data_IF_294500069100
#
_entry.id   IF_294500069100
#
_cell.length_a   1.000
_cell.length_b   1.000
_cell.length_c   1.000
_cell.angle_alpha   90.00
_cell.angle_beta   90.00
_cell.angle_gamma   90.00
#
_symmetry.space_group_name_H-M   'P 1'
#
loop_
_entity.id
_entity.type
_entity.pdbx_description
1 polymer ?
#
# COMPACT_ATOMS: atom_id res chain seq x y z
N UNK A 1 -15.57 -19.08 -1.97
CA UNK A 1 -15.68 -18.77 -0.48
C UNK A 1 -17.70 -18.48 -1.11
N UNK A 2 -18.66 -19.02 -0.09
CA UNK A 2 -20.35 -18.87 -0.25
C UNK A 2 -21.11 -17.85 0.50
N UNK A 3 -22.06 -17.59 -0.08
CA UNK A 3 -22.92 -16.84 0.76
C UNK A 3 -22.75 -16.90 2.42
N UNK A 4 -22.84 -18.02 2.71
CA UNK A 4 -23.54 -18.14 3.88
C UNK A 4 -22.22 -17.88 5.20
N UNK A 5 -20.83 -17.67 4.29
CA UNK A 5 -19.77 -18.10 4.91
C UNK A 5 -19.43 -16.36 4.91
N UNK A 6 -19.78 -15.44 4.01
CA UNK A 6 -20.08 -14.15 4.12
C UNK A 6 -20.61 -13.63 4.77
N UNK A 7 -21.89 -13.66 4.71
CA UNK A 7 -23.09 -13.82 6.23
C UNK A 7 -23.12 -14.13 7.39
N UNK A 8 -22.20 -14.90 7.59
CA UNK A 8 -21.56 -14.72 9.19
C UNK A 8 -20.55 -14.26 9.60
N UNK A 9 -19.33 -13.16 8.41
CA UNK A 9 -18.43 -12.74 8.36
C UNK A 9 -18.86 -11.05 8.83
N UNK A 10 -19.87 -11.14 8.04
CA UNK A 10 -20.63 -9.77 7.95
C UNK A 10 -21.77 -9.44 9.23
N UNK A 11 -21.73 -10.33 9.84
CA UNK A 11 -22.53 -10.51 11.60
C UNK A 11 -21.89 -10.37 12.84
N UNK A 12 -20.10 -11.17 12.22
CA UNK A 12 -19.96 -11.34 13.77
C UNK A 12 -18.43 -10.97 13.73
N UNK A 13 -17.81 -10.88 12.47
CA UNK A 13 -16.26 -10.24 12.08
C UNK A 13 -15.93 -8.58 13.01
N UNK A 14 -15.24 -8.24 14.00
CA UNK A 14 -15.37 -7.20 14.70
C UNK A 14 -14.67 -5.98 13.89
N UNK A 15 -13.61 -6.28 12.94
CA UNK A 15 -13.46 -5.28 12.08
C UNK A 15 -14.73 -5.08 11.16
N UNK A 16 -15.30 -5.51 10.72
CA UNK A 16 -16.88 -5.51 9.58
C UNK A 16 -17.78 -4.75 10.05
N UNK A 17 -17.96 -5.03 12.07
CA UNK A 17 -19.17 -4.09 12.64
C UNK A 17 -18.31 -3.08 12.70
N UNK A 18 -16.85 -3.08 13.25
CA UNK A 18 -16.41 -1.41 13.57
C UNK A 18 -16.49 -0.39 11.87
N UNK A 19 -16.58 -0.98 10.56
CA UNK A 19 -16.75 -0.43 9.76
C UNK A 19 -17.88 0.92 9.56
N UNK A 20 -19.12 -0.11 10.64
CA UNK A 20 -19.93 0.49 10.44
C UNK A 20 -20.26 1.78 11.71
N UNK A 21 -19.32 1.78 12.57
CA UNK A 21 -19.60 2.92 13.58
C UNK A 21 -18.79 4.53 13.83
N UNK A 22 -19.93 5.31 13.87
CA UNK A 22 -19.61 6.67 13.79
C UNK A 22 -18.25 6.94 14.33
N UNK A 23 -17.86 6.89 15.24
CA UNK A 23 -16.37 6.82 15.86
C UNK A 23 -15.57 5.92 15.26
N UNK A 24 -15.60 5.06 14.40
CA UNK A 24 -14.42 4.68 13.82
C UNK A 24 -13.21 5.67 13.28
N UNK A 25 -13.63 6.82 12.49
CA UNK A 25 -12.48 7.77 12.15
C UNK A 25 -11.42 7.71 13.98
N UNK A 26 -12.54 8.18 14.54
CA UNK A 26 -11.90 8.63 15.93
C UNK A 26 -10.97 7.36 15.95
N UNK A 27 -10.93 5.93 16.17
CA UNK A 27 -10.75 4.65 17.00
C UNK A 27 -9.30 4.65 15.85
N UNK A 28 -9.75 4.81 14.29
CA UNK A 28 -8.61 4.19 13.51
C UNK A 28 -7.19 5.53 14.00
N UNK A 29 -7.78 6.73 13.48
CA UNK A 29 -6.65 7.72 13.67
C UNK A 29 -5.83 7.76 14.97
N UNK A 30 -6.41 7.89 15.95
CA UNK A 30 -5.87 7.57 17.40
C UNK A 30 -4.97 6.35 17.89
N UNK A 31 -5.61 4.86 17.15
CA UNK A 31 -4.79 3.92 17.37
C UNK A 31 -3.68 4.10 16.59
N UNK A 32 -4.25 4.42 15.44
CA UNK A 32 -2.84 4.30 14.32
C UNK A 32 -1.54 5.62 14.85
N UNK A 33 -1.88 6.69 15.71
CA UNK A 33 -1.39 7.79 16.13
C UNK A 33 -0.81 7.30 17.01
N UNK A 34 -1.13 6.00 18.14
CA UNK A 34 -0.30 5.99 19.33
C UNK A 34 0.51 4.56 19.12
N UNK A 35 0.02 3.66 17.84
CA UNK A 35 0.74 2.52 18.30
C UNK A 35 1.64 2.51 16.38
N UNK A 36 0.99 2.72 15.65
CA UNK A 36 1.80 2.93 14.46
C UNK A 36 2.70 4.16 14.06
N UNK A 37 2.43 5.14 14.41
CA UNK A 37 3.42 6.32 14.40
C UNK A 37 4.37 6.61 15.47
N UNK A 38 4.59 6.68 16.16
CA UNK A 38 4.82 6.06 17.85
C UNK A 38 6.16 4.67 18.00
N UNK A 39 5.42 3.78 16.86
CA UNK A 39 6.14 2.44 16.60
C UNK A 39 6.40 1.98 18.38
N UNK A 40 5.13 2.05 18.70
CA UNK A 40 5.13 1.27 20.62
C UNK A 40 4.12 0.36 20.11
N UNK A 41 4.56 -0.95 20.51
CA UNK A 41 3.85 -1.92 20.77
C UNK A 41 3.09 -2.49 21.83
N UNK A 42 2.86 -1.68 22.81
CA UNK A 42 2.17 -1.41 23.82
C UNK A 42 2.14 -0.37 24.67
N UNK A 43 1.22 0.42 25.69
CA UNK A 43 0.84 1.53 26.31
C UNK A 43 0.43 1.23 27.64
N UNK A 44 0.96 1.90 28.30
CA UNK A 44 0.30 1.98 29.89
C UNK A 44 -0.53 2.49 29.92
N UNK A 45 -2.06 1.81 30.45
CA UNK A 45 -3.70 2.38 30.43
C UNK A 45 -3.29 3.43 30.82
N UNK A 46 -2.95 4.19 31.99
CA UNK A 46 -3.10 5.39 32.23
C UNK A 46 -2.68 6.58 31.13
N UNK A 47 -1.82 6.13 30.29
CA UNK A 47 -1.07 6.91 29.29
C UNK A 47 -1.71 7.00 27.96
N UNK A 48 -2.30 5.58 27.99
CA UNK A 48 -3.27 5.46 26.79
C UNK A 48 -4.53 6.56 26.77
N UNK A 49 -5.18 6.04 27.69
CA UNK A 49 -6.01 7.02 28.14
C UNK A 49 -6.04 8.82 28.14
N UNK A 50 -5.06 9.12 28.80
CA UNK A 50 -4.61 10.56 29.32
C UNK A 50 -3.93 10.56 27.29
N UNK A 51 -3.59 10.32 26.03
CA UNK A 51 -3.58 10.57 25.38
C UNK A 51 -4.61 10.38 24.66
N UNK A 52 -5.98 9.30 24.74
CA UNK A 52 -7.25 9.84 24.44
C UNK A 52 -7.86 11.11 24.53
N UNK A 53 -7.69 11.37 25.78
CA UNK A 53 -8.45 12.40 26.44
C UNK A 53 -7.74 13.71 25.36
N UNK A 54 -6.69 13.86 25.27
CA UNK A 54 -5.82 14.70 24.91
C UNK A 54 -6.47 14.72 22.75
N UNK A 55 -6.35 13.61 22.52
CA UNK A 55 -6.51 13.68 21.19
C UNK A 55 -8.42 13.82 21.16
N UNK A 56 -9.33 13.77 21.96
CA UNK A 56 -10.53 14.33 21.36
C UNK A 56 -10.60 15.46 21.60
N UNK A 57 -10.12 16.26 22.61
CA UNK A 57 -10.16 17.95 22.16
C UNK A 57 -9.56 18.30 21.00
N UNK A 58 -8.58 17.88 20.97
CA UNK A 58 -7.62 18.78 19.72
C UNK A 58 -8.96 17.64 18.08
N UNK A 59 -9.42 16.76 18.40
CA UNK A 59 -10.38 16.44 17.45
C UNK A 59 -11.79 17.10 17.41
N UNK A 60 -12.29 17.51 18.60
CA UNK A 60 -13.79 18.45 18.96
C UNK A 60 -12.95 19.76 18.40
N UNK A 61 -12.18 19.70 18.72
CA UNK A 61 -11.39 21.16 18.38
C UNK A 61 -11.94 21.65 17.22
N UNK A 62 -11.69 20.82 16.22
CA UNK A 62 -11.96 21.13 14.30
C UNK A 62 -13.12 20.75 14.30
N UNK A 63 -14.01 20.10 14.60
CA UNK A 63 -15.29 19.32 14.06
C UNK A 63 -16.17 20.37 14.29
N UNK A 64 -17.21 20.34 13.47
CA UNK A 64 -18.99 20.96 14.08
C UNK A 64 -19.63 20.72 15.41
N UNK A 65 -20.14 21.80 16.03
CA UNK A 65 -20.64 21.49 17.15
C UNK A 65 -21.37 19.93 17.42
N UNK A 66 -22.06 20.13 15.76
CA UNK A 66 -23.11 18.58 16.01
C UNK A 66 -22.31 17.09 15.65
N UNK A 67 -21.17 17.13 15.62
CA UNK A 67 -20.37 15.86 15.02
C UNK A 67 -19.52 15.89 16.41
N UNK A 68 -19.27 16.40 17.16
CA UNK A 68 -18.15 16.19 18.34
C UNK A 68 -18.26 15.15 18.77
N UNK A 69 -17.10 14.44 19.06
CA UNK A 69 -17.47 12.96 20.25
C UNK A 69 -17.62 13.81 21.66
N UNK A 70 -18.72 13.48 22.28
CA UNK A 70 -19.10 14.31 23.73
C UNK A 70 -19.06 12.94 24.57
N UNK A 71 -18.71 11.82 24.20
CA UNK A 71 -17.94 10.67 25.61
C UNK A 71 -16.43 10.86 25.93
N UNK A 72 -16.27 10.51 27.04
CA UNK A 72 -15.21 10.78 27.65
C UNK A 72 -14.18 9.98 27.08
N UNK A 73 -12.73 9.35 27.62
CA UNK A 73 -11.75 8.59 26.89
C UNK A 73 -12.14 7.13 28.03
N UNK A 74 -12.35 7.22 29.06
CA UNK A 74 -13.24 5.71 29.76
C UNK A 74 -13.67 5.26 29.09
N UNK A 75 -14.78 6.14 28.31
CA UNK A 75 -16.01 5.41 27.42
C UNK A 75 -15.73 4.41 26.39
N UNK A 76 -14.72 4.92 25.54
CA UNK A 76 -13.86 4.81 24.30
C UNK A 76 -13.06 3.66 24.58
N UNK A 77 -12.68 3.48 25.92
CA UNK A 77 -11.40 2.40 26.24
C UNK A 77 -12.28 1.12 26.57
N UNK A 78 -13.60 1.12 27.26
CA UNK A 78 -13.95 0.35 27.69
C UNK A 78 -14.48 -0.20 26.36
N UNK A 79 -15.12 0.79 25.67
CA UNK A 79 -15.97 0.43 24.43
C UNK A 79 -15.16 -0.60 23.32
N UNK A 80 -13.96 -0.18 23.14
CA UNK A 80 -12.86 -0.47 22.27
C UNK A 80 -12.43 -2.08 22.56
N UNK A 81 -12.22 -2.01 23.95
CA UNK A 81 -11.86 -3.38 24.71
C UNK A 81 -12.96 -3.95 24.98
N UNK A 82 -14.33 -3.97 25.09
CA UNK A 82 -15.00 -5.19 25.65
C UNK A 82 -16.12 -5.39 24.31
N UNK A 83 -16.56 -4.52 23.53
CA UNK A 83 -17.89 -4.78 22.47
C UNK A 83 -17.07 -4.45 21.64
N UNK A 84 -16.22 -4.11 20.85
CA UNK A 84 -15.58 -3.93 19.69
C UNK A 84 -14.48 -4.65 19.27
N UNK A 85 -14.06 -5.04 20.37
CA UNK A 85 -12.73 -5.77 20.21
C UNK A 85 -11.68 -5.48 19.26
N UNK A 86 -10.97 -4.50 20.11
CA UNK A 86 -10.03 -3.42 18.94
C UNK A 86 -9.05 -3.30 19.58
N UNK A 87 -8.98 -3.32 21.02
CA UNK A 87 -7.94 -3.51 22.33
C UNK A 87 -7.64 -4.06 23.19
N UNK A 88 -6.98 -4.85 23.25
CA UNK A 88 -6.76 -5.65 24.47
C UNK A 88 -5.54 -5.14 25.96
N UNK A 89 -6.81 -5.23 27.22
CA UNK A 89 -6.47 -4.50 28.10
C UNK A 89 -5.55 -5.88 28.55
N UNK A 90 -4.35 -5.86 29.23
CA UNK A 90 -3.65 -6.84 30.27
C UNK A 90 -2.88 -6.58 31.24
N UNK A 91 -3.26 -7.59 32.13
CA UNK A 91 -2.64 -7.11 33.70
C UNK A 91 -0.61 -7.34 33.47
N UNK A 92 -0.29 -6.76 34.05
CA UNK A 92 1.58 -6.63 34.10
C UNK A 92 1.75 -6.55 35.45
N UNK A 93 3.24 -6.49 35.73
CA UNK A 93 3.69 -6.62 37.18
C UNK A 93 3.43 -5.11 37.35
N UNK A 94 3.84 -4.10 36.91
CA UNK A 94 3.48 -2.59 37.18
C UNK A 94 2.09 -2.47 36.74
N UNK A 95 1.06 -2.66 36.64
CA UNK A 95 -0.02 -1.99 36.09
C UNK A 95 -0.97 -2.59 35.15
N UNK A 96 -1.75 -2.03 34.07
CA UNK A 96 -2.32 -2.53 33.14
C UNK A 96 -1.62 -1.57 31.70
N UNK A 97 -1.94 -2.96 30.36
CA UNK A 97 -1.15 -2.48 29.50
C UNK A 97 -2.23 -2.59 28.49
N UNK A 98 -2.10 -1.77 27.18
CA UNK A 98 -2.89 -1.72 26.31
C UNK A 98 -2.39 -2.02 24.95
N UNK A 99 -3.10 -3.05 24.17
CA UNK A 99 -2.25 -3.49 23.12
C UNK A 99 -3.46 -3.44 21.85
N UNK A 100 -2.90 -3.48 20.49
CA UNK A 100 -4.09 -3.91 19.81
C UNK A 100 -4.25 -5.00 19.60
N UNK A 101 -6.02 -5.36 19.37
CA UNK A 101 -6.07 -6.27 18.77
C UNK A 101 -6.08 -7.29 17.29
N UNK A 102 -5.85 -8.18 16.95
CA UNK A 102 -5.85 -9.12 15.17
C UNK A 102 -6.77 -7.55 14.29
N UNK A 103 -7.89 -7.78 15.02
CA UNK A 103 -9.02 -6.70 14.35
C UNK A 103 -8.53 -5.60 14.15
N UNK A 104 -7.99 -5.07 14.92
CA UNK A 104 -7.53 -2.95 14.98
C UNK A 104 -6.30 -3.38 14.12
N UNK A 105 -5.54 -4.07 14.04
CA UNK A 105 -4.01 -4.57 13.40
C UNK A 105 -4.82 -4.15 11.62
N UNK A 106 -5.73 -5.65 11.37
CA UNK A 106 -6.15 -5.51 10.33
C UNK A 106 -7.16 -4.46 9.44
N UNK A 107 -7.29 -3.65 10.21
CA UNK A 107 -8.43 -2.49 9.85
C UNK A 107 -7.09 -1.50 9.49
N UNK A 108 -6.41 -1.17 10.59
CA UNK A 108 -4.98 -0.16 10.56
C UNK A 108 -4.52 -0.32 8.88
N UNK A 109 -4.23 -1.54 9.05
CA UNK A 109 -3.56 -1.50 7.78
C UNK A 109 -4.38 -1.69 6.26
N UNK A 110 -6.10 -2.37 6.92
CA UNK A 110 -6.48 -1.66 5.54
C UNK A 110 -6.95 -0.31 4.84
N UNK A 111 -6.65 0.39 6.00
CA UNK A 111 -6.55 2.17 5.84
C UNK A 111 -5.46 2.05 5.29
N UNK A 112 -3.83 2.14 5.98
CA UNK A 112 -3.07 1.95 5.53
C UNK A 112 -2.73 1.52 4.07
N UNK A 113 -3.48 0.92 3.59
CA UNK A 113 -3.48 0.31 2.02
C UNK A 113 -4.67 1.51 1.29
N UNK A 114 -5.42 1.54 1.74
CA UNK A 114 -6.50 2.50 1.09
C UNK A 114 -5.63 3.63 0.77
N UNK A 115 -4.85 4.15 1.39
CA UNK A 115 -3.97 5.22 2.01
C UNK A 115 -2.82 5.66 1.08
N UNK A 116 -1.95 4.37 0.88
CA UNK A 116 -0.69 4.09 0.31
C UNK A 116 -1.31 3.35 -1.48
N UNK A 117 -2.44 2.80 -1.81
CA UNK A 117 -2.62 2.40 -3.25
C UNK A 117 -2.41 3.67 -4.20
N UNK A 118 -2.08 5.08 -4.09
CA UNK A 118 -1.94 6.06 -5.06
C UNK A 118 -0.33 6.19 -4.78
N UNK A 119 0.76 5.47 -3.71
CA UNK A 119 2.13 6.20 -3.29
C UNK A 119 2.96 5.06 -4.29
N UNK A 120 2.90 3.55 -3.44
CA UNK A 120 3.96 2.78 -3.52
C UNK A 120 3.91 1.43 -4.59
N UNK A 121 2.57 1.15 -5.56
CA UNK A 121 2.22 -0.35 -6.05
C UNK A 121 2.55 -0.61 -7.25
N UNK A 122 2.72 0.95 -8.12
CA UNK A 122 3.12 0.93 -9.54
C UNK A 122 4.38 1.23 -9.93
N UNK A 123 5.27 1.58 -9.01
CA UNK A 123 6.81 2.14 -8.96
C UNK A 123 7.45 0.84 -9.38
N UNK A 124 7.31 0.09 -7.92
CA UNK A 124 7.53 -1.37 -7.64
C UNK A 124 7.42 -2.12 -8.63
N UNK A 125 6.54 -2.09 -9.69
CA UNK A 125 5.79 -3.04 -10.42
C UNK A 125 6.38 -2.94 -11.53
N UNK A 126 5.92 -1.70 -11.95
CA UNK A 126 7.11 -1.21 -13.03
C UNK A 126 7.85 -1.29 -13.16
N UNK A 127 9.05 -1.29 -12.41
CA UNK A 127 10.52 -1.88 -12.27
C UNK A 127 10.46 -2.72 -12.35
N UNK A 128 10.05 -3.78 -12.01
CA UNK A 128 9.79 -5.35 -11.62
C UNK A 128 10.07 -5.84 -13.00
N UNK A 129 8.72 -5.12 -13.74
CA UNK A 129 7.91 -5.45 -15.39
C UNK A 129 9.36 -5.22 -15.94
N UNK A 130 10.04 -4.09 -15.91
CA UNK A 130 10.83 -3.44 -17.09
C UNK A 130 12.22 -4.19 -16.73
N UNK A 131 12.46 -4.79 -15.17
CA UNK A 131 13.78 -5.73 -14.79
C UNK A 131 13.26 -6.96 -15.71
N UNK A 132 12.49 -7.54 -15.29
CA UNK A 132 12.17 -8.98 -16.00
C UNK A 132 12.39 -9.06 -17.92
N UNK A 133 11.44 -7.71 -18.32
CA UNK A 133 11.57 -8.06 -19.69
C UNK A 133 12.80 -7.83 -20.07
N UNK A 134 13.79 -6.80 -19.52
CA UNK A 134 15.04 -6.46 -19.67
C UNK A 134 16.25 -7.67 -19.57
N UNK A 135 15.66 -8.43 -18.52
CA UNK A 135 16.51 -9.64 -18.56
C UNK A 135 15.73 -10.75 -19.56
N UNK A 136 14.61 -11.07 -20.04
CA UNK A 136 14.20 -11.83 -21.27
C UNK A 136 14.81 -11.13 -22.30
N UNK A 137 15.16 -9.81 -23.07
CA UNK A 137 15.94 -9.12 -23.85
C UNK A 137 17.11 -9.71 -23.69
N UNK A 138 17.71 -9.55 -22.66
CA UNK A 138 19.17 -9.91 -22.42
C UNK A 138 19.79 -11.52 -22.75
N UNK A 139 18.41 -11.87 -21.74
CA UNK A 139 18.99 -13.75 -21.50
C UNK A 139 18.47 -14.91 -22.46
N UNK A 140 17.59 -13.86 -23.64
CA UNK A 140 16.90 -14.73 -24.97
C UNK A 140 17.98 -14.14 -26.02
N UNK A 141 18.98 -13.24 -25.80
CA UNK A 141 19.91 -12.85 -26.87
C UNK A 141 21.16 -14.13 -27.03
N UNK A 142 20.90 -14.79 -27.74
CA UNK A 142 21.45 -16.10 -27.82
C UNK A 142 22.81 -15.99 -28.32
N UNK A 143 23.58 -14.13 -29.15
CA UNK A 143 24.66 -14.12 -29.31
C UNK A 143 25.71 -13.66 -28.44
N UNK A 144 26.74 -14.35 -27.92
CA UNK A 144 27.95 -13.75 -27.01
C UNK A 144 28.33 -12.18 -27.38
N UNK A 145 28.38 -12.16 -28.44
CA UNK A 145 29.27 -10.81 -29.01
C UNK A 145 28.56 -9.49 -28.73
N UNK A 146 27.09 -9.39 -29.17
CA UNK A 146 26.41 -8.65 -28.79
C UNK A 146 26.48 -8.06 -27.28
N UNK A 147 26.11 -9.24 -26.85
CA UNK A 147 26.29 -9.22 -25.06
C UNK A 147 27.59 -8.30 -24.90
N UNK A 148 28.70 -9.30 -25.24
CA UNK A 148 29.70 -8.35 -24.92
C UNK A 148 30.33 -7.02 -25.19
N UNK A 149 29.71 -6.69 -26.15
CA UNK A 149 29.35 -5.03 -27.03
C UNK A 149 29.00 -3.85 -26.12
N UNK A 150 27.71 -4.65 -25.48
CA UNK A 150 26.66 -3.58 -24.47
C UNK A 150 27.15 -3.57 -23.45
N UNK A 151 28.14 -4.63 -22.81
CA UNK A 151 28.95 -4.88 -21.54
C UNK A 151 30.22 -3.70 -21.25
N UNK A 152 30.85 -3.47 -22.56
CA UNK A 152 31.63 -2.83 -23.00
C UNK A 152 31.54 -0.99 -23.05
N UNK A 153 30.16 -1.07 -23.55
CA UNK A 153 30.08 0.21 -23.69
C UNK A 153 29.32 0.73 -22.86
N UNK A 154 28.71 -0.24 -21.76
CA UNK A 154 28.30 0.45 -20.00
C UNK A 154 29.38 0.44 -19.34
N UNK A 155 30.60 -0.32 -19.40
CA UNK A 155 31.79 -0.15 -18.74
C UNK A 155 32.58 1.45 -19.14
N UNK A 156 32.77 1.47 -21.14
CA UNK A 156 33.35 2.54 -21.08
C UNK A 156 32.02 3.87 -20.66
N UNK A 157 31.20 4.00 -20.53
CA UNK A 157 30.41 5.10 -19.88
C UNK A 157 30.37 5.26 -18.63
N UNK A 158 30.51 4.36 -18.02
CA UNK A 158 30.93 3.88 -15.92
C UNK A 158 32.39 4.85 -16.11
N UNK A 159 33.32 4.24 -16.84
CA UNK A 159 34.61 4.49 -16.62
C UNK A 159 35.07 6.50 -16.62
N UNK A 160 34.18 6.63 -17.98
CA UNK A 160 34.15 8.05 -18.20
C UNK A 160 33.81 8.98 -17.44
N UNK A 161 32.40 8.02 -16.65
CA UNK A 161 31.95 9.21 -15.25
C UNK A 161 33.19 9.17 -14.41
N UNK A 162 33.45 7.97 -13.95
CA UNK A 162 34.12 7.63 -13.21
C UNK A 162 35.84 8.68 -13.11
N UNK A 163 36.41 9.36 -14.54
CA UNK A 163 37.23 9.63 -14.51
C UNK A 163 36.82 11.40 -14.27
N UNK A 164 35.60 11.72 -14.72
CA UNK A 164 35.02 13.00 -14.94
C UNK A 164 34.86 13.29 -13.66
N UNK A 165 34.39 12.61 -12.51
CA UNK A 165 33.91 13.00 -11.12
C UNK A 165 35.37 12.98 -10.46
N UNK A 166 36.24 12.49 -10.72
CA UNK A 166 37.48 11.97 -9.93
C UNK A 166 38.67 13.69 -10.27
N UNK A 167 38.16 13.86 -11.60
CA UNK A 167 38.66 15.22 -11.86
C UNK A 167 37.95 16.05 -11.42
N UNK A 168 36.94 16.11 -11.52
CA UNK A 168 35.99 17.41 -11.13
C UNK A 168 35.44 17.74 -9.48
N UNK A 169 35.54 16.69 -9.05
CA UNK A 169 35.49 16.42 -7.60
C UNK A 169 33.99 16.79 -7.96
N UNK A 170 32.84 17.00 -8.20
CA UNK A 170 31.82 17.54 -8.08
C UNK A 170 31.13 16.17 -8.73
N UNK A 171 29.91 15.89 -8.12
CA UNK A 171 28.77 14.94 -8.81
C UNK A 171 28.20 16.29 -8.97
N UNK A 172 27.50 16.43 -10.12
CA UNK A 172 26.39 16.92 -10.91
C UNK A 172 24.73 16.45 -10.31
N UNK A 173 24.37 16.95 -9.57
CA UNK A 173 23.12 16.63 -8.59
C UNK A 173 22.60 17.89 -9.41
N UNK A 174 21.10 16.92 -9.10
CA UNK A 174 19.91 18.09 -10.03
C UNK A 174 20.03 19.15 -8.88
N UNK A 175 19.42 20.70 -9.51
CA UNK A 175 18.96 21.61 -9.05
C UNK A 175 17.49 21.41 -8.38
N UNK A 176 16.95 21.83 -7.59
CA UNK A 176 15.73 21.68 -7.08
C UNK A 176 14.72 22.10 -8.51
N UNK A 177 14.83 23.30 -9.16
CA UNK A 177 14.22 23.27 -10.55
C UNK A 177 14.36 21.94 -10.98
N UNK A 178 15.29 21.80 -11.50
CA UNK A 178 15.44 20.43 -12.25
C UNK A 178 15.49 18.82 -11.77
N UNK A 179 14.58 18.90 -10.30
CA UNK A 179 14.37 17.62 -9.65
C UNK A 179 12.88 17.95 -9.79
N UNK A 180 12.14 19.22 -9.85
CA UNK A 180 10.90 19.68 -9.89
C UNK A 180 10.51 19.17 -11.10
N UNK A 181 10.80 19.49 -12.22
CA UNK A 181 10.83 19.63 -13.51
C UNK A 181 10.59 17.93 -14.02
N UNK A 182 11.57 17.34 -13.64
CA UNK A 182 11.67 16.11 -13.80
C UNK A 182 11.09 15.28 -13.13
N UNK A 183 10.64 15.59 -12.02
CA UNK A 183 9.56 14.82 -10.91
C UNK A 183 7.80 15.17 -12.18
N UNK A 184 7.96 16.22 -12.39
CA UNK A 184 6.69 16.90 -13.13
C UNK A 184 6.61 15.93 -14.59
N UNK A 185 7.29 15.73 -15.43
CA UNK A 185 7.82 14.74 -16.39
C UNK A 185 7.63 13.84 -16.13
N UNK A 186 8.33 12.76 -15.18
CA UNK A 186 7.68 11.23 -14.33
C UNK A 186 6.34 11.03 -14.46
N UNK A 187 5.51 12.58 -13.60
CA UNK A 187 4.17 12.57 -13.16
C UNK A 187 3.11 12.08 -14.68
N UNK A 188 3.41 13.09 -15.30
CA UNK A 188 3.11 13.03 -17.10
C UNK A 188 2.91 11.90 -17.61
N UNK A 189 4.26 11.45 -17.81
CA UNK A 189 4.63 10.00 -18.02
C UNK A 189 3.91 8.89 -17.59
N UNK A 190 3.98 8.87 -15.97
CA UNK A 190 3.16 7.81 -15.71
C UNK A 190 1.80 8.03 -15.99
N UNK A 191 0.96 8.86 -15.88
CA UNK A 191 -0.43 9.18 -16.28
C UNK A 191 -0.33 8.89 -17.74
N UNK A 192 0.17 9.13 -18.65
CA UNK A 192 -0.01 8.47 -19.68
C UNK A 192 0.45 7.19 -20.00
N UNK A 193 0.98 6.46 -19.16
CA UNK A 193 1.33 5.45 -19.23
C UNK A 193 0.30 4.10 -18.81
N UNK A 194 -0.59 5.09 -17.94
CA UNK A 194 -1.70 4.17 -16.78
C UNK A 194 -3.05 4.84 -18.00
N UNK A 195 -3.11 5.60 -19.12
CA UNK A 195 -3.84 5.52 -20.14
C UNK A 195 -3.65 4.52 -20.96
N UNK A 196 -2.48 4.34 -21.23
CA UNK A 196 -2.00 3.84 -22.53
C UNK A 196 -2.19 1.96 -21.61
N UNK A 197 -1.89 1.69 -20.79
CA UNK A 197 -2.61 0.36 -20.11
C UNK A 197 -3.89 -0.10 -20.00
N UNK A 198 -4.91 0.95 -19.89
CA UNK A 198 -5.88 0.99 -20.37
C UNK A 198 -6.46 0.15 -21.12
N UNK A 199 -6.07 0.87 -22.40
CA UNK A 199 -5.68 0.31 -23.88
C UNK A 199 -5.70 -1.11 -24.21
N UNK A 200 -4.20 -1.73 -23.21
CA UNK A 200 -3.56 -2.54 -23.29
C UNK A 200 -4.67 -3.87 -22.64
N UNK A 201 -5.10 -3.71 -21.69
CA UNK A 201 -6.25 -4.12 -20.71
C UNK A 201 -7.30 -4.64 -21.72
N UNK A 202 -7.91 -3.90 -22.63
CA UNK A 202 -9.05 -3.92 -23.47
C UNK A 202 -8.84 -5.25 -24.77
N UNK A 203 -7.73 -4.87 -24.83
CA UNK A 203 -6.85 -5.69 -25.83
C UNK A 203 -6.74 -7.92 -25.52
N UNK A 204 -6.42 -7.67 -24.33
CA UNK A 204 -5.75 -8.64 -23.54
C UNK A 204 -7.45 -9.41 -23.40
N UNK A 205 -8.65 -8.61 -22.69
CA UNK A 205 -10.05 -9.28 -22.66
C UNK A 205 -10.34 -9.51 -23.59
N UNK A 206 -9.73 -8.85 -24.78
CA UNK A 206 -10.64 -9.46 -26.36
C UNK A 206 -9.85 -11.10 -26.73
N UNK A 207 -8.67 -10.96 -26.62
CA UNK A 207 -7.84 -11.96 -26.87
C UNK A 207 -8.22 -13.11 -26.04
N UNK A 208 -8.23 -12.97 -24.73
CA UNK A 208 -8.88 -14.17 -23.59
C UNK A 208 -10.54 -14.40 -24.19
N UNK A 209 -11.22 -13.67 -24.42
CA UNK A 209 -12.53 -13.78 -24.70
C UNK A 209 -12.06 -15.42 -26.01
N UNK A 210 -11.67 -14.52 -27.12
CA UNK A 210 -11.04 -15.62 -28.40
C UNK A 210 -10.56 -16.90 -27.57
N UNK A 211 -9.76 -16.77 -27.04
CA UNK A 211 -9.26 -18.03 -26.84
C UNK A 211 -9.93 -18.99 -25.70
N UNK A 212 -11.20 -18.44 -25.36
CA UNK A 212 -12.09 -19.21 -24.47
C UNK A 212 -13.52 -19.60 -25.38
N UNK A 213 -13.50 -19.05 -26.61
CA UNK A 213 -14.63 -19.07 -27.35
C UNK A 213 -13.92 -20.61 -28.24
N UNK A 214 -12.58 -20.76 -28.36
CA UNK A 214 -11.48 -21.32 -29.54
C UNK A 214 -11.78 -22.99 -28.74
N UNK A 215 -11.53 -22.97 -27.16
CA UNK A 215 -11.61 -24.12 -26.13
C UNK A 215 -13.06 -24.28 -26.11
N UNK A 216 -14.08 -23.84 -26.48
CA UNK A 216 -15.57 -24.13 -26.12
C UNK A 216 -16.15 -24.64 -27.27
N UNK A 217 -15.53 -24.88 -28.73
CA UNK A 217 -15.80 -25.72 -29.76
C UNK A 217 -15.07 -26.85 -30.24
N UNK A 218 -15.35 -28.25 -29.45
CA UNK A 218 -14.68 -29.20 -29.76
C UNK A 218 -14.78 -29.60 -31.37
N UNK A 219 -15.04 -29.21 -32.22
CA UNK A 219 -15.75 -29.76 -33.39
C UNK A 219 -15.11 -29.35 -34.20
N UNK A 220 -13.44 -28.76 -34.56
CA UNK A 220 -12.66 -28.55 -35.47
C UNK A 220 -11.45 -29.29 -35.25
N UNK A 221 -11.53 -30.15 -34.67
CA UNK A 221 -10.48 -31.68 -34.23
C UNK A 221 -10.64 -32.84 -34.98
N UNK A 222 -12.17 -32.78 -35.42
CA UNK A 222 -12.21 -33.96 -36.19
C UNK A 222 -12.89 -34.05 -37.78
N UNK A 223 -11.69 -33.99 -39.12
CA UNK A 223 -12.32 -33.76 -40.20
C UNK A 223 -10.56 -32.72 -40.35
N UNK A 224 -9.18 -33.14 -40.48
CA UNK A 224 -9.04 -34.21 -42.22
C UNK A 224 -8.50 -35.01 -41.85
N UNK A 225 -9.22 -35.98 -42.22
CA UNK A 225 -8.23 -37.45 -42.97
C UNK A 225 -8.09 -37.09 -44.17
#
# INVERSE_FOLDING_TARGET
>A
MNYDTVAMLHKNDPALLALRKEWLPLAISFLHYVFKRKHEVQVSRDSFREQLDAYLDHINGMLPKDEQYRRDADYYVERWSREDDLIRVRSRDEGYVVLLSPHAERLIGWFEDMQNRGMIGTESRLRTILTLLDEVVTRSTEDVETRLRQLYDRRDEIEAEIIRIEKTQQVDGFTDVQIRERLEHVSNMAAQLLRDFSRVEDRFREMARSIQQAQLNPDMRRGEI
#
